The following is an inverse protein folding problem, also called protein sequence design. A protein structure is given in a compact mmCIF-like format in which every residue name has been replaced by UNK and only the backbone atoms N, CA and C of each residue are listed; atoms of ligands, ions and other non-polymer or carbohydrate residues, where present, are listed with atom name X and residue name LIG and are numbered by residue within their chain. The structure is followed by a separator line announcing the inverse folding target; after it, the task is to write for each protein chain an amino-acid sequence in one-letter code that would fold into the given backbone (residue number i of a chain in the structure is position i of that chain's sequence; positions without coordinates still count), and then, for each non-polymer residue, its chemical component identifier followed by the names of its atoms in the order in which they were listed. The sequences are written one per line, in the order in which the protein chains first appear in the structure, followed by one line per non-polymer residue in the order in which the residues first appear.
data_IF_121345148926
#
_entry.id   IF_121345148926
#
_cell.length_a   1.000
_cell.length_b   1.000
_cell.length_c   1.000
_cell.angle_alpha   90.00
_cell.angle_beta   90.00
_cell.angle_gamma   90.00
#
_symmetry.space_group_name_H-M   'P 1'
#
loop_
_entity.id
_entity.type
_entity.pdbx_description
1 polymer ?
#
# COMPACT_ATOMS: atom_id res chain seq x y z
N UNK A 1 -36.31 13.35 -33.78
CA UNK A 1 -37.90 13.91 -33.93
C UNK A 1 -38.06 14.85 -34.63
N UNK A 2 -37.40 15.93 -34.98
CA UNK A 2 -38.21 16.88 -36.02
C UNK A 2 -37.92 16.39 -37.33
N UNK A 3 -36.93 15.70 -37.97
CA UNK A 3 -36.57 15.25 -39.30
C UNK A 3 -37.91 14.20 -39.69
N UNK A 4 -38.29 13.30 -38.20
CA UNK A 4 -39.82 12.49 -38.76
C UNK A 4 -40.79 13.09 -38.99
N UNK A 5 -40.78 14.30 -37.93
CA UNK A 5 -41.64 15.18 -38.06
C UNK A 5 -42.13 15.77 -39.69
N UNK A 6 -41.03 16.23 -40.14
CA UNK A 6 -41.11 16.39 -41.65
C UNK A 6 -41.11 15.49 -42.44
N UNK A 7 -40.66 14.38 -42.62
CA UNK A 7 -40.93 13.41 -43.05
C UNK A 7 -42.52 12.88 -43.49
N UNK A 8 -42.99 12.92 -42.33
CA UNK A 8 -44.55 12.13 -41.85
C UNK A 8 -45.61 13.76 -42.75
N UNK A 9 -45.27 14.92 -42.54
CA UNK A 9 -45.66 15.86 -43.12
C UNK A 9 -45.77 15.68 -44.88
N UNK A 10 -44.37 15.65 -45.39
CA UNK A 10 -44.46 15.08 -46.76
C UNK A 10 -45.17 13.81 -46.97
N UNK A 11 -45.49 12.66 -46.25
CA UNK A 11 -46.05 11.24 -46.50
C UNK A 11 -47.74 12.02 -46.30
N UNK A 12 -48.35 12.58 -45.98
CA UNK A 12 -49.44 12.98 -45.40
C UNK A 12 -49.48 14.29 -46.60
N UNK A 13 -49.05 15.08 -47.43
CA UNK A 13 -48.96 16.01 -48.66
C UNK A 13 -49.41 17.04 -48.04
N UNK A 14 -48.99 17.22 -47.24
CA UNK A 14 -48.65 19.00 -46.13
C UNK A 14 -47.58 19.52 -46.65
N UNK A 15 -46.95 19.69 -47.92
CA UNK A 15 -45.73 20.24 -48.04
C UNK A 15 -44.56 19.26 -48.77
N UNK A 16 -43.86 19.94 -49.41
CA UNK A 16 -42.58 18.84 -49.99
C UNK A 16 -41.56 18.76 -48.98
N UNK A 17 -41.36 19.65 -48.41
CA UNK A 17 -40.51 19.62 -46.77
C UNK A 17 -38.90 18.82 -46.92
N UNK A 18 -38.94 18.82 -47.86
CA UNK A 18 -37.28 18.47 -48.76
C UNK A 18 -35.99 18.86 -48.69
N UNK A 19 -36.07 20.13 -48.31
CA UNK A 19 -34.95 21.29 -48.02
C UNK A 19 -35.36 21.16 -46.14
N UNK A 20 -35.96 21.02 -45.72
CA UNK A 20 -35.59 21.17 -44.28
C UNK A 20 -35.26 19.70 -43.72
N UNK A 21 -35.56 19.16 -44.22
CA UNK A 21 -35.17 17.92 -43.82
C UNK A 21 -33.65 17.31 -44.00
N UNK A 22 -33.11 18.63 -45.31
CA UNK A 22 -31.81 17.93 -45.93
C UNK A 22 -30.91 18.84 -44.72
N UNK A 23 -31.31 20.16 -44.39
CA UNK A 23 -30.51 21.00 -43.52
C UNK A 23 -30.52 20.40 -41.99
N UNK A 24 -31.54 19.56 -41.75
CA UNK A 24 -31.62 19.63 -40.70
C UNK A 24 -30.36 17.78 -40.55
N UNK A 25 -30.65 17.00 -41.24
CA UNK A 25 -29.91 16.17 -41.57
C UNK A 25 -28.31 17.06 -41.43
N UNK A 26 -27.70 18.18 -42.41
CA UNK A 26 -26.27 18.59 -42.55
C UNK A 26 -26.04 19.15 -41.15
N UNK A 27 -26.88 20.03 -40.05
CA UNK A 27 -26.93 20.42 -38.75
C UNK A 27 -26.70 19.18 -37.86
N UNK A 28 -27.43 18.14 -37.87
CA UNK A 28 -27.23 17.29 -37.20
C UNK A 28 -25.66 16.50 -37.07
N UNK A 29 -25.58 16.35 -38.31
CA UNK A 29 -23.94 15.54 -38.56
C UNK A 29 -23.15 16.60 -38.28
N UNK A 30 -23.04 18.01 -38.62
CA UNK A 30 -22.01 19.35 -38.17
C UNK A 30 -21.91 18.94 -36.58
N UNK A 31 -22.86 18.86 -35.89
CA UNK A 31 -23.65 19.07 -34.52
C UNK A 31 -22.66 18.05 -33.70
N UNK A 32 -23.38 16.78 -34.38
CA UNK A 32 -22.51 15.09 -33.88
C UNK A 32 -21.09 15.37 -33.81
N UNK A 33 -20.16 15.86 -35.30
CA UNK A 33 -18.81 15.79 -35.27
C UNK A 33 -18.44 16.66 -34.72
N UNK A 34 -18.79 17.88 -34.12
CA UNK A 34 -18.37 19.05 -33.41
C UNK A 34 -18.47 18.17 -31.52
N UNK A 35 -19.54 18.10 -31.27
CA UNK A 35 -19.78 16.95 -29.84
C UNK A 35 -18.79 16.02 -29.85
N UNK A 36 -18.67 14.94 -31.20
CA UNK A 36 -17.33 14.09 -30.61
C UNK A 36 -16.19 14.36 -30.83
N UNK A 37 -15.50 15.70 -31.74
CA UNK A 37 -14.03 16.02 -30.97
C UNK A 37 -14.25 16.33 -30.58
N UNK A 38 -14.93 17.78 -29.55
CA UNK A 38 -14.72 17.91 -28.10
C UNK A 38 -14.57 16.53 -27.00
N UNK A 39 -15.64 15.83 -26.87
CA UNK A 39 -15.35 14.79 -26.28
C UNK A 39 -14.50 13.65 -26.32
N UNK A 40 -13.66 13.30 -27.54
CA UNK A 40 -12.52 13.50 -27.46
C UNK A 40 -11.45 14.21 -26.91
N UNK A 41 -11.18 15.13 -26.98
CA UNK A 41 -10.27 16.20 -26.45
C UNK A 41 -10.80 16.20 -25.17
N UNK A 42 -11.80 16.00 -24.26
CA UNK A 42 -11.80 16.17 -23.28
C UNK A 42 -11.60 14.63 -22.28
N UNK A 43 -11.92 13.42 -23.46
CA UNK A 43 -11.21 12.26 -22.60
C UNK A 43 -9.74 12.02 -22.85
N UNK A 44 -8.98 13.04 -23.50
CA UNK A 44 -7.30 12.73 -23.92
C UNK A 44 -7.26 13.50 -22.34
N UNK A 45 -7.69 14.45 -22.13
CA UNK A 45 -6.95 15.61 -21.09
C UNK A 45 -7.61 14.52 -19.77
N UNK A 46 -8.68 13.57 -19.59
CA UNK A 46 -9.25 13.56 -18.67
C UNK A 46 -7.97 12.61 -17.41
N UNK A 47 -7.73 12.79 -16.44
CA UNK A 47 -7.02 11.67 -15.84
C UNK A 47 -7.83 10.39 -15.40
N UNK A 48 -7.02 8.97 -16.05
CA UNK A 48 -7.67 8.24 -15.59
C UNK A 48 -7.49 7.20 -14.35
N UNK A 49 -6.37 8.29 -13.78
CA UNK A 49 -5.87 7.57 -12.12
C UNK A 49 -6.95 7.86 -11.67
N UNK A 50 -7.62 6.31 -10.46
CA UNK A 50 -8.46 6.74 -9.35
C UNK A 50 -7.74 6.06 -8.28
N UNK A 51 -8.24 6.89 -7.20
CA UNK A 51 -6.86 6.60 -5.99
C UNK A 51 -8.30 7.24 -4.62
N UNK A 52 -8.11 6.75 -3.87
CA UNK A 52 -9.03 7.06 -2.28
C UNK A 52 -8.50 7.80 -1.15
N UNK A 53 -9.40 8.92 -1.00
CA UNK A 53 -9.18 10.14 -0.20
C UNK A 53 -9.42 9.35 0.97
N UNK A 54 -9.08 9.92 2.13
CA UNK A 54 -8.28 9.56 3.29
C UNK A 54 -10.21 9.04 4.26
N UNK A 55 -10.32 8.61 4.78
CA UNK A 55 -12.00 8.37 5.25
C UNK A 55 -12.40 9.42 6.27
N UNK A 56 -13.41 9.55 6.79
CA UNK A 56 -13.49 10.53 7.67
C UNK A 56 -12.77 10.14 9.08
N UNK A 57 -12.35 8.92 9.39
CA UNK A 57 -12.23 8.44 10.32
C UNK A 57 -11.34 7.22 10.27
N UNK A 58 -9.93 7.28 10.54
CA UNK A 58 -9.09 5.92 10.78
C UNK A 58 -9.67 5.35 11.39
N UNK A 59 -9.93 3.28 11.60
CA UNK A 59 -9.97 2.10 12.22
C UNK A 59 -9.04 1.38 11.96
N UNK A 60 -8.61 0.68 12.55
CA UNK A 60 -7.66 -0.08 12.18
C UNK A 60 -8.53 -1.28 12.00
N UNK A 61 -8.14 -2.59 10.82
CA UNK A 61 -8.83 -3.19 10.32
C UNK A 61 -10.00 -2.77 8.95
N UNK A 62 -10.36 -1.96 9.34
CA UNK A 62 -11.67 -1.54 8.63
C UNK A 62 -11.04 -0.84 7.47
N UNK A 63 -9.82 0.09 7.42
CA UNK A 63 -9.97 1.39 6.26
C UNK A 63 -8.56 1.48 6.22
N UNK A 64 -7.70 0.88 7.20
CA UNK A 64 -6.09 0.58 7.08
C UNK A 64 -5.78 -0.32 8.57
N UNK A 65 -4.37 -0.33 8.15
CA UNK A 65 -4.04 -1.51 8.77
C UNK A 65 -2.55 -1.46 8.79
N UNK A 66 -1.39 -1.69 9.92
CA UNK A 66 -0.11 -1.65 10.21
C UNK A 66 0.52 -2.39 10.27
N UNK A 67 1.86 -2.89 9.85
CA UNK A 67 2.72 -3.63 9.64
C UNK A 67 3.13 -3.72 11.18
N UNK A 68 3.19 -4.73 12.12
CA UNK A 68 3.49 -4.49 13.60
C UNK A 68 4.77 -5.53 14.21
N UNK A 69 5.77 -4.67 14.85
CA UNK A 69 6.49 -5.33 15.34
C UNK A 69 7.91 -5.34 14.77
N UNK A 70 8.22 -4.79 13.67
CA UNK A 70 9.00 -4.07 12.62
C UNK A 70 10.12 -2.71 13.25
N UNK A 71 11.25 -3.28 13.83
CA UNK A 71 12.31 -2.18 14.17
C UNK A 71 11.81 -1.18 15.75
N UNK A 72 10.55 -1.96 16.26
CA UNK A 72 10.13 -1.31 17.67
C UNK A 72 10.98 -0.81 18.67
N UNK A 73 10.48 0.18 18.93
CA UNK A 73 11.81 0.96 20.21
C UNK A 73 11.41 -0.33 21.38
N UNK A 74 12.64 -0.30 22.15
CA UNK A 74 13.19 -1.36 23.01
C UNK A 74 14.34 -1.21 23.80
N UNK A 75 13.94 -1.35 24.76
CA UNK A 75 15.38 -0.88 26.17
C UNK A 75 15.53 -1.90 26.67
N UNK A 76 16.62 -1.80 27.04
CA UNK A 76 17.99 -2.97 27.21
C UNK A 76 19.15 -2.53 27.97
N UNK A 77 19.61 -3.15 29.04
CA UNK A 77 20.38 -2.93 29.71
C UNK A 77 21.66 -3.60 29.14
N UNK A 78 23.11 -2.67 29.21
CA UNK A 78 24.08 -2.93 28.21
C UNK A 78 24.82 -4.48 28.64
N UNK A 79 24.68 -4.43 29.95
CA UNK A 79 24.99 -6.02 30.67
C UNK A 79 23.98 -7.19 30.14
N UNK A 80 23.42 -6.92 29.38
CA UNK A 80 22.08 -7.98 29.38
C UNK A 80 22.37 -8.06 27.10
N UNK A 81 23.31 -7.26 26.40
CA UNK A 81 23.40 -6.70 25.36
C UNK A 81 24.85 -7.45 24.68
N UNK A 82 25.69 -8.39 25.70
CA UNK A 82 26.90 -9.10 25.26
C UNK A 82 26.47 -10.65 26.19
N UNK A 83 27.58 -11.45 25.80
CA UNK A 83 27.28 -12.92 26.22
C UNK A 83 28.44 -13.09 27.87
N UNK A 84 29.14 -11.88 27.63
CA UNK A 84 30.44 -11.76 28.98
C UNK A 84 29.34 -11.00 29.58
N UNK A 85 28.26 -10.60 29.72
CA UNK A 85 27.88 -9.86 30.71
C UNK A 85 28.68 -8.63 31.37
N UNK A 86 29.12 -8.13 30.61
CA UNK A 86 29.36 -6.73 30.98
C UNK A 86 28.88 -5.71 30.37
N UNK A 87 29.43 -4.46 31.36
CA UNK A 87 29.28 -3.26 30.74
C UNK A 87 30.68 -2.25 30.49
N UNK A 88 31.41 -3.37 29.66
CA UNK A 88 32.60 -2.12 29.21
C UNK A 88 32.49 -1.32 27.90
N UNK A 89 31.19 -1.26 27.13
CA UNK A 89 30.99 -0.49 26.05
C UNK A 89 30.28 0.57 26.35
N UNK A 90 30.02 0.99 25.09
CA UNK A 90 28.54 2.15 25.50
C UNK A 90 27.79 1.66 24.48
N UNK A 91 26.13 2.17 24.51
CA UNK A 91 25.34 2.10 24.10
C UNK A 91 25.39 1.67 22.65
N UNK A 92 26.17 2.71 22.12
CA UNK A 92 26.60 3.26 20.81
C UNK A 92 27.32 1.95 19.82
N UNK A 93 27.75 1.16 20.67
CA UNK A 93 28.89 0.22 20.09
C UNK A 93 28.21 -0.91 19.73
N UNK A 94 26.81 -1.14 20.51
CA UNK A 94 25.78 -2.24 19.63
C UNK A 94 25.12 -2.12 18.75
N UNK A 95 25.47 -1.63 17.54
CA UNK A 95 24.55 -1.43 16.03
C UNK A 95 24.05 -2.31 15.60
N UNK A 96 24.45 -3.66 15.83
CA UNK A 96 23.66 -4.95 15.83
C UNK A 96 24.19 -5.56 16.72
N UNK A 97 23.23 -6.04 17.55
CA UNK A 97 23.64 -6.97 18.71
C UNK A 97 21.88 -8.18 18.80
N UNK A 98 22.01 -8.64 20.01
CA UNK A 98 20.89 -9.69 20.37
C UNK A 98 20.89 -8.98 22.12
N UNK A 99 19.47 -9.22 22.24
CA UNK A 99 19.43 -9.57 24.08
C UNK A 99 20.03 -11.23 24.21
N UNK A 100 20.89 -10.98 24.66
CA UNK A 100 21.46 -12.60 25.56
C UNK A 100 21.59 -12.68 26.34
N UNK A 101 21.02 -11.95 27.86
CA UNK A 101 20.52 -12.40 29.23
C UNK A 101 20.11 -12.13 29.97
N UNK A 102 19.26 -12.09 31.37
CA UNK A 102 19.25 -11.60 32.23
C UNK A 102 19.69 -11.29 33.31
N UNK A 103 20.89 -10.37 33.29
CA UNK A 103 21.37 -10.07 34.83
C UNK A 103 20.58 -10.06 35.57
N UNK A 104 21.02 -10.48 37.15
CA UNK A 104 19.76 -11.36 37.97
C UNK A 104 18.49 -10.82 37.93
N UNK A 105 17.84 -11.20 37.07
CA UNK A 105 16.10 -10.72 37.04
C UNK A 105 16.09 -9.56 36.92
N UNK A 106 16.51 -8.39 36.41
CA UNK A 106 16.40 -6.89 36.83
C UNK A 106 15.32 -6.29 35.94
N UNK A 107 15.26 -5.35 35.01
CA UNK A 107 14.23 -4.57 34.40
C UNK A 107 13.73 -6.20 33.00
N UNK A 108 14.68 -6.96 32.54
CA UNK A 108 14.66 -7.38 31.45
C UNK A 108 13.46 -8.70 32.06
N UNK A 109 13.26 -9.02 33.00
CA UNK A 109 12.50 -10.29 33.72
C UNK A 109 10.89 -9.41 33.47
N UNK A 110 11.17 -8.41 33.65
CA UNK A 110 9.35 -7.51 33.63
C UNK A 110 8.83 -7.26 32.73
N UNK A 111 9.54 -7.14 31.62
CA UNK A 111 9.71 -6.52 30.19
C UNK A 111 9.40 -8.47 28.92
N UNK A 112 8.86 -8.13 28.20
CA UNK A 112 8.96 -9.30 26.97
C UNK A 112 9.73 -9.40 26.26
N UNK A 113 10.75 -10.15 26.23
CA UNK A 113 12.46 -10.22 25.66
C UNK A 113 12.10 -9.80 24.40
N UNK A 114 12.40 -9.10 23.56
CA UNK A 114 13.11 -9.12 22.16
C UNK A 114 13.72 -10.05 21.76
N UNK A 115 13.07 -11.40 20.82
CA UNK A 115 13.42 -11.92 20.64
C UNK A 115 14.54 -12.06 19.19
N UNK A 116 14.07 -11.06 18.91
CA UNK A 116 15.03 -10.82 17.50
C UNK A 116 16.21 -10.18 17.42
N UNK A 117 17.13 -9.51 16.67
CA UNK A 117 17.82 -8.93 16.42
C UNK A 117 17.27 -7.32 16.71
N UNK A 118 18.51 -6.70 18.21
CA UNK A 118 18.33 -5.31 18.82
C UNK A 118 19.72 -4.58 17.28
N UNK A 119 18.83 -3.66 16.71
CA UNK A 119 19.63 -2.39 16.39
C UNK A 119 19.92 -1.16 16.18
N UNK A 120 20.85 -0.38 16.11
CA UNK A 120 21.21 0.94 16.42
C UNK A 120 20.70 0.94 17.74
N UNK A 121 21.50 0.64 18.96
CA UNK A 121 21.02 1.24 20.10
C UNK A 121 22.22 1.99 20.24
N UNK A 122 21.31 3.09 21.49
CA UNK A 122 21.90 4.87 21.84
C UNK A 122 21.22 5.04 23.08
N UNK A 123 22.34 5.75 23.70
CA UNK A 123 22.15 6.05 25.27
C UNK A 123 21.63 7.21 25.04
N UNK A 124 20.58 7.62 26.12
CA UNK A 124 19.35 8.57 26.13
C UNK A 124 19.67 9.22 27.40
N UNK A 125 19.48 8.70 28.74
CA UNK A 125 19.68 9.14 29.66
C UNK A 125 20.22 7.39 30.58
N UNK A 126 20.42 7.90 31.59
CA UNK A 126 20.97 6.54 32.76
C UNK A 126 19.57 6.13 33.37
N UNK A 127 18.98 6.95 33.96
CA UNK A 127 17.30 6.41 34.96
C UNK A 127 16.03 7.19 33.88
N UNK A 128 15.30 5.84 34.07
CA UNK A 128 14.09 6.15 33.67
C UNK A 128 12.66 6.03 34.19
N UNK A 129 11.58 5.62 34.08
CA UNK A 129 10.31 5.48 34.49
C UNK A 129 9.70 5.14 32.99
N UNK A 130 9.29 3.68 33.17
CA UNK A 130 8.82 2.84 31.95
C UNK A 130 7.35 2.78 31.93
N UNK A 131 6.39 3.44 31.56
CA UNK A 131 4.96 3.05 30.95
C UNK A 131 4.80 1.79 30.58
N UNK A 132 4.82 0.74 30.80
CA UNK A 132 4.28 -0.73 29.79
C UNK A 132 3.34 -0.52 28.76
N UNK A 133 2.92 -1.06 28.01
CA UNK A 133 1.65 -0.90 27.43
C UNK A 133 0.87 -2.59 27.90
N UNK A 134 -0.34 -1.74 27.69
CA UNK A 134 -1.17 -3.54 27.47
C UNK A 134 -1.02 -4.66 27.25
N UNK A 135 -1.08 -5.82 28.01
CA UNK A 135 -0.84 -6.86 27.23
C UNK A 135 -0.80 -7.17 25.93
N UNK A 136 -2.21 -6.86 25.81
CA UNK A 136 -3.02 -7.13 24.68
C UNK A 136 -3.00 -6.38 23.66
N UNK A 137 -2.21 -4.98 23.40
CA UNK A 137 -1.12 -4.13 22.40
C UNK A 137 -0.35 -5.01 21.92
N UNK A 138 0.17 -4.46 20.59
CA UNK A 138 1.28 -4.55 19.92
C UNK A 138 1.92 -4.02 20.29
N UNK A 139 2.14 -2.99 21.02
CA UNK A 139 3.16 -2.06 21.92
C UNK A 139 3.84 -2.79 22.82
N UNK A 140 5.20 -2.42 23.00
CA UNK A 140 5.87 -2.86 24.33
C UNK A 140 5.53 -1.40 25.29
N UNK A 141 5.66 0.01 25.31
CA UNK A 141 5.27 1.02 25.98
C UNK A 141 4.61 1.57 25.58
N UNK A 142 3.65 2.85 26.55
CA UNK A 142 2.99 3.83 26.12
C UNK A 142 3.81 4.94 26.12
N UNK A 143 4.86 5.28 26.86
CA UNK A 143 5.72 6.21 26.82
C UNK A 143 7.33 5.73 27.47
N UNK A 144 8.21 6.70 27.34
CA UNK A 144 9.38 6.70 28.52
C UNK A 144 9.72 7.78 29.18
N UNK A 145 9.94 7.92 30.38
CA UNK A 145 10.28 9.32 31.07
C UNK A 145 11.62 9.45 31.98
N UNK A 146 12.51 9.90 31.21
CA UNK A 146 13.93 10.15 32.17
C UNK A 146 13.60 11.23 32.96
N UNK A 147 14.81 10.87 33.80
CA UNK A 147 15.11 11.76 35.40
C UNK A 147 15.06 13.52 34.78
N UNK A 148 16.01 13.37 33.73
CA UNK A 148 15.95 14.83 32.98
C UNK A 148 14.94 15.41 32.63
N UNK A 149 14.01 14.76 32.85
CA UNK A 149 12.12 14.88 32.30
C UNK A 149 11.74 15.12 30.69
N UNK A 150 13.04 14.47 30.24
CA UNK A 150 13.16 13.70 28.82
C UNK A 150 11.85 13.04 28.59
N UNK A 151 10.50 13.09 27.86
CA UNK A 151 9.84 12.02 27.65
C UNK A 151 9.46 11.52 26.23
N UNK A 152 9.59 9.95 26.03
CA UNK A 152 10.08 9.61 24.84
C UNK A 152 8.22 8.78 24.64
N UNK A 153 7.29 9.53 23.45
CA UNK A 153 6.41 9.54 23.29
C UNK A 153 5.44 10.08 23.82
N UNK A 154 3.81 9.96 24.56
CA UNK A 154 3.27 10.85 24.40
C UNK A 154 2.79 10.01 26.22
N UNK A 155 2.84 11.33 26.68
CA UNK A 155 2.84 11.14 28.19
C UNK A 155 0.71 10.65 28.90
N UNK A 156 0.66 9.59 28.78
CA UNK A 156 -0.96 9.23 29.53
C UNK A 156 -1.05 8.37 30.40
N UNK A 157 -1.72 8.41 31.18
CA UNK A 157 -2.01 7.76 32.28
C UNK A 157 -1.51 5.63 32.40
N UNK A 158 -0.87 5.62 32.89
CA UNK A 158 -0.25 4.10 32.86
C UNK A 158 -0.64 3.22 33.23
N UNK A 159 -2.16 2.29 32.66
CA UNK A 159 -2.82 1.65 33.18
C UNK A 159 -2.08 0.39 34.01
N UNK A 160 -1.23 0.19 33.92
CA UNK A 160 -0.48 -0.86 34.07
C UNK A 160 0.69 -0.42 35.43
N UNK A 161 0.48 0.74 35.62
CA UNK A 161 1.25 1.20 36.56
C UNK A 161 3.05 1.43 35.77
N UNK A 162 3.58 2.63 36.34
CA UNK A 162 4.54 2.95 35.81
C UNK A 162 5.96 1.64 36.42
N UNK A 163 7.11 1.62 35.91
CA UNK A 163 8.25 1.20 36.51
C UNK A 163 9.53 1.64 36.53
N UNK A 164 10.31 2.24 37.67
CA UNK A 164 11.39 2.47 37.48
C UNK A 164 12.76 1.64 37.35
N UNK A 165 13.52 2.11 36.78
CA UNK A 165 14.64 1.86 35.83
C UNK A 165 15.32 2.23 35.83
N UNK A 166 17.09 1.73 36.67
CA UNK A 166 18.09 2.79 37.42
C UNK A 166 19.07 2.28 36.78
N UNK A 167 20.18 2.75 36.11
CA UNK A 167 21.36 2.31 35.52
C UNK A 167 22.63 2.70 37.10
N UNK A 168 23.05 1.57 36.75
CA UNK A 168 23.93 1.08 38.12
C UNK A 168 25.53 1.12 37.77
N UNK A 169 26.02 1.09 38.89
CA UNK A 169 27.81 0.83 38.62
C UNK A 169 28.51 -0.53 39.24
N UNK A 170 28.87 -1.06 37.87
CA UNK A 170 29.33 -2.38 38.07
C UNK A 170 30.80 -2.56 39.15
N UNK A 171 31.25 -2.62 40.16
CA UNK A 171 32.55 -2.34 40.89
C UNK A 171 32.72 -1.04 40.58
N UNK A 172 34.09 -0.48 40.65
CA UNK A 172 34.27 1.57 40.19
C UNK A 172 34.33 1.66 39.07
N UNK A 173 34.29 1.07 38.17
CA UNK A 173 34.81 1.68 36.99
C UNK A 173 33.71 1.64 35.26
N UNK A 174 32.68 0.42 35.57
CA UNK A 174 31.69 0.06 34.56
C UNK A 174 30.26 0.71 35.25
N UNK A 175 30.13 1.54 34.35
CA UNK A 175 28.71 2.14 34.69
C UNK A 175 27.53 1.39 33.32
N UNK A 176 26.73 0.20 34.03
CA UNK A 176 25.76 -0.07 33.08
C UNK A 176 24.50 0.24 32.44
N UNK A 177 24.54 1.14 31.78
CA UNK A 177 23.91 1.69 31.56
C UNK A 177 22.57 1.23 30.41
N UNK A 178 21.38 1.80 30.35
CA UNK A 178 20.46 1.56 29.32
C UNK A 178 19.93 2.09 28.83
N UNK A 179 19.93 1.23 27.41
CA UNK A 179 20.29 1.44 25.63
C UNK A 179 18.60 1.41 25.31
N UNK A 180 18.27 2.55 24.59
CA UNK A 180 17.43 2.45 23.33
C UNK A 180 17.44 2.01 21.84
N UNK A 181 16.94 0.68 21.56
CA UNK A 181 17.71 -0.15 20.64
C UNK A 181 16.36 -0.21 19.60
N UNK A 182 16.59 -0.79 18.70
CA UNK A 182 15.31 -0.75 17.74
C UNK A 182 14.79 -2.82 17.81
N UNK A 183 14.16 -3.16 17.79
CA UNK A 183 14.17 -4.23 18.00
C UNK A 183 13.31 -5.28 16.65
N UNK A 184 13.91 -5.77 16.16
CA UNK A 184 13.54 -7.05 14.58
C UNK A 184 12.77 -8.07 15.18
N UNK A 185 11.76 -8.47 16.18
CA UNK A 185 11.33 -9.66 16.29
C UNK A 185 10.12 -10.12 15.21
N UNK A 186 10.46 -11.55 15.22
CA UNK A 186 9.41 -12.31 14.46
C UNK A 186 8.00 -12.76 15.91
N UNK A 187 7.13 -12.78 15.88
CA UNK A 187 6.65 -13.01 17.48
C UNK A 187 4.88 -13.12 16.35
N UNK A 188 4.12 -13.78 17.62
CA UNK A 188 2.91 -13.99 17.65
C UNK A 188 2.41 -12.59 17.30
N UNK A 189 3.05 -11.31 17.72
CA UNK A 189 2.24 -10.02 17.86
C UNK A 189 2.96 -9.57 16.49
N UNK A 190 3.35 -10.17 15.54
CA UNK A 190 4.41 -9.55 14.42
C UNK A 190 3.76 -10.31 13.12
N UNK A 191 2.60 -8.56 12.60
CA UNK A 191 2.17 -9.16 11.42
C UNK A 191 2.99 -7.98 10.21
N UNK A 192 3.80 -8.89 9.76
CA UNK A 192 4.44 -8.05 8.72
C UNK A 192 4.83 -8.76 7.19
N UNK A 193 3.66 -9.63 6.79
CA UNK A 193 3.82 -10.48 5.95
C UNK A 193 3.19 -10.31 4.54
N UNK A 194 3.86 -10.10 3.42
CA UNK A 194 3.11 -9.92 2.33
C UNK A 194 2.85 -11.35 1.18
N UNK A 195 1.57 -11.17 0.90
CA UNK A 195 1.56 -12.55 -0.03
C UNK A 195 1.89 -12.15 -1.32
N UNK A 196 2.75 -13.32 -2.20
CA UNK A 196 3.69 -13.57 -3.28
C UNK A 196 2.62 -14.17 -4.15
N UNK A 197 1.93 -15.03 -3.81
CA UNK A 197 0.75 -15.65 -4.52
C UNK A 197 0.04 -14.93 -5.52
N UNK A 198 -0.06 -15.08 -7.10
CA UNK A 198 -0.80 -14.59 -7.83
C UNK A 198 -2.57 -14.45 -7.39
N UNK A 199 -2.64 -13.16 -7.83
CA UNK A 199 -4.58 -13.10 -7.60
C UNK A 199 -4.83 -12.70 -9.15
N UNK A 200 -5.22 -13.58 -9.98
CA UNK A 200 -5.65 -13.87 -11.42
C UNK A 200 -7.31 -13.89 -11.12
N UNK A 201 -8.06 -12.65 -12.20
CA UNK A 201 -9.56 -12.94 -12.33
C UNK A 201 -10.07 -14.16 -12.85
N UNK A 202 -10.89 -14.56 -12.93
CA UNK A 202 -11.46 -15.74 -13.55
C UNK A 202 -11.75 -15.77 -15.13
N UNK A 203 -10.71 -15.62 -15.96
CA UNK A 203 -10.60 -15.44 -17.51
C UNK A 203 -11.22 -16.33 -18.20
N UNK A 204 -11.34 -17.35 -17.47
CA UNK A 204 -11.96 -19.11 -18.43
C UNK A 204 -13.37 -18.68 -18.44
N UNK A 205 -13.68 -18.06 -18.01
CA UNK A 205 -15.28 -17.38 -17.93
C UNK A 205 -15.22 -15.80 -18.30
N UNK A 206 -14.24 -15.09 -19.06
CA UNK A 206 -14.46 -13.91 -19.62
C UNK A 206 -14.49 -12.89 -18.84
N UNK A 207 -14.07 -12.66 -17.14
CA UNK A 207 -13.76 -11.72 -16.26
C UNK A 207 -12.54 -11.11 -16.30
N UNK A 208 -12.69 -9.90 -16.34
CA UNK A 208 -11.09 -9.29 -16.05
C UNK A 208 -11.70 -8.32 -14.35
N UNK A 209 -10.23 -7.57 -14.32
CA UNK A 209 -9.96 -7.11 -13.07
C UNK A 209 -10.73 -5.37 -12.99
N UNK A 210 -11.62 -4.76 -12.34
CA UNK A 210 -12.45 -3.83 -12.07
C UNK A 210 -12.42 -3.35 -11.27
N UNK A 211 -11.33 -3.44 -9.78
CA UNK A 211 -10.99 -2.55 -8.68
C UNK A 211 -9.85 -3.78 -8.07
N UNK A 212 -9.47 -2.66 -7.27
CA UNK A 212 -8.33 -3.44 -6.30
C UNK A 212 -8.30 -2.61 -4.73
N UNK A 213 -7.73 -3.59 -4.02
CA UNK A 213 -7.72 -3.14 -2.48
C UNK A 213 -6.29 -4.22 -1.70
N UNK A 214 -5.54 -3.72 -1.16
CA UNK A 214 -5.04 -4.44 0.22
C UNK A 214 -5.75 -5.04 1.31
N UNK A 215 -5.85 -6.51 2.05
CA UNK A 215 -6.71 -7.04 3.02
C UNK A 215 -5.90 -7.30 3.37
N UNK A 216 -5.78 -7.77 4.91
CA UNK A 216 -5.11 -8.24 5.57
C UNK A 216 -5.89 -9.66 6.16
N UNK A 217 -5.34 -10.86 6.33
CA UNK A 217 -5.77 -11.57 6.57
C UNK A 217 -5.00 -12.58 7.28
N UNK A 218 -4.86 -13.23 8.17
CA UNK A 218 -3.92 -14.23 8.63
C UNK A 218 -2.92 -14.17 9.04
N UNK A 219 -2.60 -12.33 9.54
CA UNK A 219 -1.58 -11.42 9.46
C UNK A 219 -1.12 -11.37 8.22
N UNK A 220 -1.71 -11.77 6.89
CA UNK A 220 -0.45 -11.40 5.56
C UNK A 220 -1.35 -10.19 5.00
N UNK A 221 -0.64 -9.65 4.37
CA UNK A 221 -1.44 -8.49 3.95
C UNK A 221 -1.22 -9.20 2.24
N UNK A 222 -2.94 -9.28 1.65
CA UNK A 222 -3.06 -9.54 0.07
C UNK A 222 -3.29 -8.28 -0.67
N UNK A 223 -3.05 -8.06 -2.12
CA UNK A 223 -3.51 -7.53 -2.98
C UNK A 223 -4.66 -8.47 -3.59
N UNK A 224 -5.98 -7.68 -3.36
CA UNK A 224 -7.43 -8.74 -3.62
C UNK A 224 -7.89 -7.77 -4.55
N UNK A 225 -8.16 -8.44 -5.63
CA UNK A 225 -9.02 -8.16 -7.25
C UNK A 225 -10.52 -7.85 -6.65
N UNK A 226 -11.20 -6.77 -7.57
CA UNK A 226 -12.61 -7.19 -7.80
C UNK A 226 -12.51 -7.37 -9.23
N UNK A 227 -13.62 -8.77 -9.46
CA UNK A 227 -13.74 -8.93 -11.00
C UNK A 227 -15.07 -8.71 -11.59
N UNK A 228 -15.26 -8.66 -12.52
CA UNK A 228 -16.44 -8.84 -13.26
C UNK A 228 -16.77 -9.28 -15.18
N UNK A 229 -17.87 -9.56 -15.18
CA UNK A 229 -17.44 -10.51 -16.91
C UNK A 229 -17.63 -9.26 -17.23
N UNK A 230 -16.85 -8.87 -18.64
CA UNK A 230 -16.75 -8.15 -19.73
C UNK A 230 -17.91 -8.60 -20.64
N UNK A 231 -18.04 -7.34 -20.92
CA UNK A 231 -19.34 -7.30 -22.30
C UNK A 231 -18.77 -6.56 -23.28
N UNK A 232 -19.41 -6.10 -24.64
CA UNK A 232 -19.10 -5.87 -25.64
C UNK A 232 -19.29 -4.13 -25.56
N UNK A 233 -18.10 -3.60 -25.95
CA UNK A 233 -17.19 -2.09 -25.86
C UNK A 233 -16.51 -1.98 -24.50
N UNK A 234 -16.27 -2.55 -23.82
CA UNK A 234 -15.53 -2.36 -22.48
C UNK A 234 -16.97 -2.58 -21.51
N UNK A 235 -17.75 -2.85 -21.54
CA UNK A 235 -18.51 -2.31 -20.45
C UNK A 235 -18.38 -3.37 -19.55
N UNK A 236 -18.72 -3.65 -18.24
CA UNK A 236 -18.92 -4.76 -17.69
C UNK A 236 -19.86 -4.76 -16.90
N UNK A 237 -20.62 -6.69 -16.84
CA UNK A 237 -21.59 -6.76 -16.05
C UNK A 237 -22.22 -6.22 -14.85
N UNK A 238 -22.65 -5.47 -14.41
CA UNK A 238 -22.85 -5.02 -12.82
C UNK A 238 -23.02 -5.98 -11.87
N UNK A 239 -23.66 -6.88 -12.20
CA UNK A 239 -24.43 -8.09 -11.54
C UNK A 239 -22.89 -9.37 -11.51
N UNK A 240 -22.12 -9.53 -11.91
CA UNK A 240 -20.81 -10.29 -11.61
C UNK A 240 -19.84 -9.46 -11.15
N UNK A 241 -19.97 -8.42 -10.23
CA UNK A 241 -19.11 -8.00 -9.74
C UNK A 241 -18.96 -8.70 -8.25
N UNK A 242 -17.66 -9.02 -8.12
CA UNK A 242 -17.46 -10.09 -7.04
C UNK A 242 -16.15 -9.67 -7.07
N UNK A 243 -15.75 -9.57 -5.00
CA UNK A 243 -14.03 -9.32 -4.70
C UNK A 243 -13.60 -10.99 -4.74
N UNK A 244 -12.85 -11.06 -5.39
CA UNK A 244 -12.24 -12.73 -5.58
C UNK A 244 -12.00 -12.43 -4.01
N UNK A 245 -12.22 -13.86 -3.22
CA UNK A 245 -11.60 -14.24 -2.20
C UNK A 245 -10.15 -14.55 -2.11
N UNK A 246 -9.30 -13.93 -1.09
CA UNK A 246 -7.86 -14.20 -0.90
C UNK A 246 -7.17 -15.82 -0.30
N UNK A 247 -6.67 -16.27 -0.80
CA UNK A 247 -6.30 -17.12 -0.13
C UNK A 247 -6.07 -17.67 1.23
N UNK A 248 -6.45 -18.57 1.70
CA UNK A 248 -6.87 -18.85 3.73
C UNK A 248 -5.94 -19.75 4.05
N UNK A 249 -4.40 -19.07 3.86
CA UNK A 249 -3.57 -19.74 4.30
C UNK A 249 -2.56 -18.90 5.06
N UNK A 250 -1.83 -20.07 6.33
CA UNK A 250 -1.06 -19.61 7.53
C UNK A 250 0.28 -19.46 7.55
N UNK A 251 1.07 -18.58 7.45
CA UNK A 251 2.40 -18.88 7.38
C UNK A 251 3.36 -20.02 8.25
N UNK A 252 2.56 -20.81 8.99
CA UNK A 252 3.00 -21.54 9.39
C UNK A 252 2.63 -23.28 8.92
N UNK A 253 1.77 -23.24 7.92
CA UNK A 253 1.09 -24.22 7.22
C UNK A 253 2.23 -25.12 6.67
N UNK A 254 2.42 -26.08 6.30
CA UNK A 254 3.53 -27.43 5.91
C UNK A 254 3.62 -26.99 4.66
N UNK A 255 3.26 -26.57 3.93
CA UNK A 255 3.70 -26.07 2.34
C UNK A 255 3.87 -24.64 2.01
N UNK A 256 3.74 -23.85 2.68
CA UNK A 256 3.99 -22.39 3.11
C UNK A 256 5.47 -22.25 3.03
N UNK A 257 5.92 -21.43 2.49
CA UNK A 257 7.73 -21.27 2.79
C UNK A 257 7.59 -19.86 2.39
N UNK A 258 8.38 -18.82 3.02
CA UNK A 258 9.10 -17.24 2.83
C UNK A 258 9.92 -17.61 1.85
N UNK A 259 9.64 -16.48 1.05
CA UNK A 259 10.12 -15.78 0.08
C UNK A 259 9.59 -16.51 -1.36
N UNK A 260 8.80 -17.79 -1.13
CA UNK A 260 8.35 -18.36 -2.18
C UNK A 260 6.47 -18.17 -2.16
N UNK A 261 5.65 -18.03 -1.07
CA UNK A 261 4.20 -17.66 -0.71
C UNK A 261 3.74 -16.47 -0.47
N UNK A 262 5.08 -16.29 0.68
CA UNK A 262 4.86 -15.22 1.24
C UNK A 262 6.34 -14.47 1.84
N UNK A 263 6.63 -12.84 1.73
CA UNK A 263 7.99 -12.33 2.39
C UNK A 263 7.60 -11.99 3.30
N UNK A 264 8.45 -12.10 4.17
CA UNK A 264 8.52 -11.19 5.67
C UNK A 264 9.38 -10.04 5.33
N UNK A 265 9.26 -8.93 5.91
CA UNK A 265 9.45 -8.31 6.14
C UNK A 265 10.87 -7.95 7.15
N UNK A 266 11.95 -7.28 6.99
CA UNK A 266 13.10 -7.67 8.40
C UNK A 266 14.04 -5.77 8.22
N UNK A 267 14.84 -6.36 8.90
CA UNK A 267 15.82 -4.70 9.02
C UNK A 267 16.36 -4.66 7.78
N UNK A 268 16.42 -5.95 6.82
CA UNK A 268 17.56 -5.78 5.96
C UNK A 268 16.47 -5.94 4.21
N UNK A 269 15.39 -6.26 4.47
CA UNK A 269 14.36 -5.67 3.26
C UNK A 269 13.18 -5.68 3.67
N UNK A 270 13.20 -4.61 4.08
CA UNK A 270 11.87 -3.48 4.10
C UNK A 270 11.47 -2.37 3.28
N UNK A 271 11.49 -2.45 1.92
CA UNK A 271 11.46 -1.60 1.49
C UNK A 271 9.95 -2.08 0.23
N UNK A 272 9.33 -0.95 -0.09
CA UNK A 272 8.44 -1.32 -0.95
C UNK A 272 8.85 -0.12 -2.19
N UNK A 273 8.39 -0.59 -3.69
CA UNK A 273 8.40 0.11 -4.62
C UNK A 273 6.64 0.80 -5.06
N UNK A 274 7.02 2.03 -5.30
CA UNK A 274 5.95 2.76 -5.96
C UNK A 274 5.82 2.66 -7.79
N UNK A 275 5.74 1.72 -7.79
CA UNK A 275 5.59 2.02 -9.25
C UNK A 275 3.84 1.83 -10.01
N UNK A 276 4.27 2.53 -11.21
CA UNK A 276 2.60 2.56 -11.86
C UNK A 276 2.68 1.35 -13.04
N UNK A 277 1.84 0.31 -13.27
CA UNK A 277 1.97 -0.81 -14.23
C UNK A 277 1.01 -0.47 -15.11
N UNK A 278 1.18 0.03 -16.21
CA UNK A 278 0.14 0.24 -17.31
C UNK A 278 0.41 0.34 -18.41
N UNK A 279 -0.41 0.14 -19.78
CA UNK A 279 -0.22 -0.17 -21.04
C UNK A 279 -0.65 0.76 -21.98
N UNK A 280 0.39 1.16 -22.93
CA UNK A 280 -0.34 2.65 -23.71
C UNK A 280 -1.09 1.31 -24.91
N UNK A 281 -0.89 0.31 -25.01
CA UNK A 281 -1.86 -0.64 -25.80
C UNK A 281 -3.19 -0.59 -25.36
N UNK A 282 -3.77 -0.50 -26.61
CA UNK A 282 -5.23 -0.12 -26.12
C UNK A 282 -6.19 -1.77 -26.07
N UNK A 283 -5.30 -2.84 -26.94
CA UNK A 283 -5.51 -4.30 -26.89
C UNK A 283 -5.55 -5.32 -25.76
N UNK A 284 -4.64 -4.76 -24.77
CA UNK A 284 -4.43 -5.17 -23.33
C UNK A 284 -5.55 -4.70 -22.15
N UNK A 285 -5.53 -5.55 -20.90
CA UNK A 285 -6.52 -5.06 -19.55
C UNK A 285 -6.15 -5.94 -18.83
N UNK A 286 -5.63 -5.65 -17.85
CA UNK A 286 -5.31 -5.93 -16.20
C UNK A 286 -6.67 -7.16 -15.89
N UNK A 287 -6.12 -8.48 -15.92
CA UNK A 287 -6.45 -9.67 -15.31
C UNK A 287 -5.79 -10.04 -14.40
N UNK A 288 -4.51 -9.82 -14.00
CA UNK A 288 -3.94 -9.91 -12.45
C UNK A 288 -3.40 -9.11 -11.74
N UNK A 289 -2.64 -9.39 -10.58
CA UNK A 289 -1.92 -8.54 -9.95
C UNK A 289 -1.08 -9.71 -8.79
N UNK A 290 0.42 -9.48 -8.69
CA UNK A 290 0.97 -10.08 -7.65
C UNK A 290 2.02 -9.11 -6.90
N UNK A 291 2.30 -9.53 -5.70
CA UNK A 291 3.48 -8.70 -5.36
C UNK A 291 4.71 -9.96 -6.13
N UNK A 292 5.89 -9.54 -6.13
CA UNK A 292 7.40 -10.04 -6.36
C UNK A 292 8.11 -9.23 -5.39
N UNK A 293 9.50 -10.03 -4.94
CA UNK A 293 10.21 -9.63 -4.28
C UNK A 293 11.86 -9.17 -5.38
N UNK A 294 12.18 -8.32 -5.62
CA UNK A 294 13.55 -8.37 -6.67
C UNK A 294 14.35 -6.92 -5.20
N UNK A 295 15.41 -8.29 -5.29
CA UNK A 295 16.35 -7.63 -4.13
C UNK A 295 16.02 -7.86 -2.65
N UNK A 296 15.55 -6.29 -2.22
CA UNK A 296 14.82 -5.94 -0.51
C UNK A 296 14.06 -5.66 -0.53
N UNK A 297 13.58 -5.56 -2.00
CA UNK A 297 11.78 -4.39 -2.39
C UNK A 297 10.77 -5.69 -2.53
N UNK A 298 9.63 -5.14 -2.19
CA UNK A 298 8.08 -5.97 -2.47
C UNK A 298 7.95 -4.69 -4.06
N UNK A 299 8.21 -5.37 -4.81
CA UNK A 299 7.66 -5.14 -6.58
C UNK A 299 6.45 -5.65 -6.74
N UNK A 300 5.00 -4.72 -7.38
CA UNK A 300 4.08 -4.64 -7.90
C UNK A 300 3.97 -5.43 -9.42
N UNK A 301 3.61 -6.38 -9.40
CA UNK A 301 3.70 -7.21 -10.80
C UNK A 301 1.80 -7.04 -11.54
N UNK A 302 1.75 -6.71 -12.32
CA UNK A 302 0.32 -6.78 -13.06
C UNK A 302 -0.16 -7.87 -14.91
N UNK A 303 -0.70 -8.60 -14.43
CA UNK A 303 -0.78 -9.60 -15.95
C UNK A 303 -1.92 -9.30 -16.32
N UNK A 304 -1.65 -8.74 -17.63
CA UNK A 304 -2.19 -7.86 -18.86
C UNK A 304 -2.58 -9.30 -20.05
N UNK A 305 -3.84 -9.21 -20.54
CA UNK A 305 -4.05 -9.98 -21.24
C UNK A 305 -5.01 -9.57 -22.64
N UNK A 306 -4.55 -10.22 -23.87
CA UNK A 306 -5.25 -9.32 -24.56
C UNK A 306 -7.05 -9.60 -25.06
N UNK A 307 -7.40 -8.82 -25.44
CA UNK A 307 -9.38 -8.71 -25.63
C UNK A 307 -9.71 -7.83 -26.99
N UNK A 308 -10.78 -8.42 -27.28
CA UNK A 308 -11.58 -7.90 -28.83
C UNK A 308 -12.50 -6.81 -27.87
N UNK A 309 -12.00 -5.69 -28.17
CA UNK A 309 -13.06 -4.28 -27.55
C UNK A 309 -14.31 -4.36 -28.02
N UNK A 310 -14.30 -4.86 -29.83
CA UNK A 310 -16.45 -4.78 -29.70
C UNK A 310 -16.75 -5.79 -29.44
N UNK A 311 -16.26 -7.23 -29.37
CA UNK A 311 -17.29 -8.28 -28.68
C UNK A 311 -16.78 -8.65 -27.35
N UNK A 312 -16.09 -7.30 -26.34
CA UNK A 312 -16.00 -7.93 -25.27
C UNK A 312 -15.45 -9.43 -24.69
N UNK A 313 -14.31 -9.71 -25.62
CA UNK A 313 -13.92 -11.21 -25.22
C UNK A 313 -12.35 -11.05 -25.54
N UNK A 314 -12.13 -11.74 -23.77
CA UNK A 314 -10.52 -12.36 -23.72
C UNK A 314 -10.11 -12.63 -25.30
N UNK A 315 -9.04 -12.63 -25.59
CA UNK A 315 -8.37 -13.29 -26.45
C UNK A 315 -7.60 -14.37 -26.27
N UNK A 316 -7.65 -15.93 -26.05
CA UNK A 316 -6.81 -16.44 -25.52
C UNK A 316 -5.88 -16.43 -24.25
N UNK A 317 -6.67 -15.87 -22.95
CA UNK A 317 -6.06 -15.32 -22.44
C UNK A 317 -5.01 -16.45 -21.32
N UNK A 318 -5.07 -17.59 -21.61
CA UNK A 318 -3.92 -18.51 -21.12
C UNK A 318 -2.73 -18.46 -21.97
N UNK A 319 -2.40 -18.08 -23.13
CA UNK A 319 -1.40 -18.02 -24.22
C UNK A 319 -1.21 -16.81 -24.05
N UNK A 320 -2.37 -15.74 -24.39
CA UNK A 320 -1.45 -14.37 -24.75
C UNK A 320 -1.61 -13.53 -23.21
N UNK A 321 -1.16 -13.70 -22.44
CA UNK A 321 -1.25 -12.74 -21.41
C UNK A 321 0.03 -13.17 -20.64
N UNK A 322 0.40 -11.90 -20.06
CA UNK A 322 1.70 -12.19 -19.55
C UNK A 322 1.66 -10.72 -18.38
N UNK A 323 2.88 -11.10 -17.93
CA UNK A 323 3.02 -10.03 -16.51
C UNK A 323 4.13 -9.32 -16.77
N UNK A 324 3.54 -7.92 -16.72
CA UNK A 324 4.31 -6.83 -16.82
C UNK A 324 4.71 -5.93 -15.21
N UNK A 325 6.02 -5.52 -14.93
CA UNK A 325 6.59 -4.75 -14.10
C UNK A 325 7.23 -3.91 -14.50
N UNK A 326 7.65 -3.02 -13.00
CA UNK A 326 9.06 -2.19 -13.15
C UNK A 326 10.28 -2.94 -12.59
N UNK A 327 11.19 -3.10 -13.46
CA UNK A 327 12.18 -4.12 -12.94
C UNK A 327 13.24 -3.06 -12.87
N UNK A 328 13.46 -1.40 -12.91
CA UNK A 328 14.75 -0.93 -12.08
C UNK A 328 15.04 -1.09 -10.98
N UNK A 329 16.39 -1.26 -11.02
CA UNK A 329 17.01 -1.63 -9.66
C UNK A 329 18.18 -0.02 -9.23
N UNK A 330 18.59 -0.38 -8.12
CA UNK A 330 20.18 0.22 -7.76
C UNK A 330 21.42 0.15 -8.75
N UNK A 331 21.48 -0.52 -9.17
CA UNK A 331 22.07 -1.03 -10.69
C UNK A 331 21.78 -0.68 -12.07
N UNK A 332 20.29 -0.35 -12.36
CA UNK A 332 20.07 0.13 -13.26
C UNK A 332 20.21 1.54 -14.00
N UNK A 333 20.49 1.71 -15.37
CA UNK A 333 20.53 2.98 -15.67
C UNK A 333 19.37 4.52 -15.12
N UNK A 334 18.30 3.41 -14.72
CA UNK A 334 17.34 4.57 -14.38
C UNK A 334 17.11 3.86 -12.93
N UNK A 335 17.66 4.47 -11.69
CA UNK A 335 17.65 4.39 -10.74
C UNK A 335 16.82 4.96 -10.11
N UNK A 336 15.89 4.25 -8.94
CA UNK A 336 15.02 4.35 -8.18
C UNK A 336 15.42 5.54 -6.74
N UNK A 337 14.17 6.17 -6.76
CA UNK A 337 14.70 7.44 -5.98
C UNK A 337 13.71 7.18 -4.43
N UNK A 338 14.61 7.17 -3.27
CA UNK A 338 13.82 6.95 -1.79
C UNK A 338 13.04 7.60 -1.72
N UNK A 339 12.14 7.78 -0.99
CA UNK A 339 11.09 8.72 -0.40
C UNK A 339 11.48 8.40 1.26
N UNK A 340 12.04 9.70 1.74
CA UNK A 340 12.33 9.52 2.93
C UNK A 340 11.38 10.30 3.77
N UNK A 341 11.13 9.63 5.11
CA UNK A 341 10.63 9.83 6.14
C UNK A 341 11.47 10.27 7.81
N UNK A 342 11.50 11.79 7.86
CA UNK A 342 12.48 12.26 8.58
C UNK A 342 11.05 11.98 9.78
N UNK A 343 12.01 11.62 11.45
CA UNK A 343 11.50 11.40 12.42
C UNK A 343 9.31 11.84 12.78
N UNK A 344 9.12 10.54 11.63
CA UNK A 344 7.37 10.53 11.21
C UNK A 344 6.56 10.01 12.84
N UNK A 345 5.34 10.84 13.08
CA UNK A 345 4.80 10.35 13.54
C UNK A 345 3.19 9.32 13.17
N UNK A 346 2.74 9.01 13.67
CA UNK A 346 1.27 8.18 13.29
C UNK A 346 0.27 8.95 12.36
N UNK A 347 0.34 8.42 11.63
CA UNK A 347 -0.88 9.90 10.14
C UNK A 347 -1.89 9.39 10.80
N UNK A 348 -2.56 8.99 11.76
CA UNK A 348 -4.12 9.02 12.27
C UNK A 348 -4.16 9.51 13.42
N UNK A 349 -3.07 10.62 13.32
CA UNK A 349 -3.19 11.49 14.49
C UNK A 349 -3.36 12.88 14.14
N UNK A 350 -2.82 12.91 12.37
CA UNK A 350 -3.35 14.48 12.14
C UNK A 350 -4.58 14.48 11.80
N UNK A 351 -5.10 16.05 12.00
CA UNK A 351 -6.58 16.17 11.26
C UNK A 351 -5.98 16.58 10.13
N UNK A 352 -5.21 16.77 9.57
CA UNK A 352 -5.21 17.25 7.97
C UNK A 352 -4.77 16.19 7.31
N UNK A 353 -6.06 16.02 6.28
CA UNK A 353 -5.74 14.85 5.18
C UNK A 353 -4.77 14.75 4.57
N UNK A 354 -4.65 13.34 4.19
CA UNK A 354 -3.06 12.96 3.25
C UNK A 354 -3.31 13.40 1.73
N UNK A 355 -1.98 13.85 1.17
CA UNK A 355 -2.21 14.05 -0.12
C UNK A 355 -0.80 13.25 -0.89
N UNK A 356 -1.32 12.53 -2.11
CA UNK A 356 -0.73 11.63 -3.05
C UNK A 356 1.04 12.65 -2.75
N UNK A 357 1.85 12.06 -2.48
CA UNK A 357 3.21 12.72 -3.15
C UNK A 357 4.36 11.70 -3.74
N UNK A 358 4.23 10.18 -3.86
CA UNK A 358 4.88 9.49 -4.72
C UNK A 358 4.69 9.56 -6.33
N UNK A 359 6.16 9.39 -6.78
CA UNK A 359 6.00 9.10 -8.08
C UNK A 359 6.09 7.52 -8.93
N UNK A 360 5.85 7.60 -10.22
CA UNK A 360 5.96 6.23 -10.43
C UNK A 360 8.35 6.26 -10.31
N UNK A 361 8.81 5.14 -10.47
CA UNK A 361 9.93 4.68 -9.94
C UNK A 361 10.60 5.50 -8.94
N UNK A 362 9.70 4.94 -7.56
CA UNK A 362 10.09 5.24 -6.01
C UNK A 362 10.12 4.02 -5.11
N UNK A 363 10.74 4.61 -4.32
CA UNK A 363 10.49 3.34 -3.07
C UNK A 363 10.34 4.10 -1.86
N UNK A 364 10.07 3.39 -0.80
CA UNK A 364 9.72 3.87 0.25
C UNK A 364 9.84 2.28 2.07
N UNK A 365 10.83 3.00 2.82
CA UNK A 365 11.06 2.05 3.48
C UNK A 365 10.27 1.63 4.55
N UNK A 366 9.70 0.73 5.12
CA UNK A 366 9.31 0.41 6.57
C UNK A 366 10.17 0.69 7.34
N UNK A 367 9.91 2.17 8.19
CA UNK A 367 10.42 2.37 9.48
C UNK A 367 9.57 2.78 10.42
N UNK A 368 10.73 2.96 11.51
CA UNK A 368 9.52 3.32 12.94
C UNK A 368 9.16 4.52 12.60
N UNK A 369 8.34 4.80 13.80
CA UNK A 369 8.04 6.32 14.29
C UNK A 369 9.25 6.71 15.05
N UNK A 370 9.24 8.11 15.55
CA UNK A 370 9.46 9.11 15.98
C UNK A 370 10.11 8.17 17.31
N UNK A 371 10.84 7.74 17.90
CA UNK A 371 11.84 8.15 19.09
C UNK A 371 10.60 9.10 20.67
N UNK A 372 10.29 10.26 20.21
CA UNK A 372 10.42 11.26 20.64
C UNK A 372 8.41 11.10 20.73
N UNK A 373 8.28 11.46 19.67
CA UNK A 373 6.45 11.24 19.67
C UNK A 373 5.91 9.76 19.74
N UNK A 374 6.58 9.40 19.89
CA UNK A 374 5.99 7.49 19.72
C UNK A 374 6.78 6.56 20.41
N UNK A 375 7.66 6.72 21.03
CA UNK A 375 8.36 5.85 21.68
C UNK A 375 9.32 5.02 20.61
N UNK A 376 9.30 5.01 19.25
CA UNK A 376 9.45 4.20 18.03
C UNK A 376 8.77 2.93 18.28
N UNK A 377 6.94 3.15 18.84
CA UNK A 377 6.24 2.01 18.96
C UNK A 377 5.50 1.60 18.24
N UNK A 378 5.75 2.04 16.76
CA UNK A 378 4.51 2.00 15.57
C UNK A 378 5.51 1.87 14.40
N UNK A 379 4.77 0.99 13.20
CA UNK A 379 5.62 0.84 11.78
C UNK A 379 5.07 1.82 11.09
N UNK A 380 6.06 2.44 10.57
CA UNK A 380 5.33 3.59 9.35
C UNK A 380 6.18 3.29 7.60
N UNK A 381 5.09 3.50 6.73
CA UNK A 381 4.26 3.77 5.99
C UNK A 381 3.01 2.56 6.98
N UNK A 382 1.75 3.14 7.17
CA UNK A 382 0.18 2.71 7.50
C UNK A 382 0.07 1.91 6.12
N UNK A 383 -1.04 0.92 6.04
CA UNK A 383 -1.52 0.47 4.94
C UNK A 383 -2.56 0.93 4.22
N UNK A 384 -3.48 1.37 3.35
CA UNK A 384 -4.57 2.02 3.04
C UNK A 384 -5.72 0.90 2.88
N UNK A 385 -6.68 0.05 3.09
CA UNK A 385 -7.46 -0.95 3.09
C UNK A 385 -8.11 -0.64 2.59
N UNK A 386 -8.54 1.02 1.82
CA UNK A 386 -10.09 0.81 1.28
C UNK A 386 -10.12 0.97 -0.30
N UNK A 387 -11.35 0.28 -0.41
CA UNK A 387 -11.85 -0.52 -1.74
C UNK A 387 -11.01 0.63 -2.99
N UNK A 388 -10.37 0.35 -4.38
CA UNK A 388 -10.33 1.61 -4.99
C UNK A 388 -10.96 0.73 -6.86
N UNK A 389 -12.48 1.54 -7.15
CA UNK A 389 -13.15 0.89 -7.84
C UNK A 389 -13.67 2.22 -8.63
N UNK A 390 -14.24 2.02 -9.99
CA UNK A 390 -14.80 2.84 -10.50
C UNK A 390 -16.54 2.90 -10.81
N UNK A 391 -17.07 3.87 -10.66
CA UNK A 391 -18.23 3.51 -11.20
C UNK A 391 -18.85 4.99 -12.46
N UNK A 392 -18.86 4.02 -13.70
CA UNK A 392 -19.26 2.80 -13.60
C UNK A 392 -18.33 1.96 -13.60
N UNK A 393 -18.01 0.50 -13.40
CA UNK A 393 -17.07 -0.35 -13.43
C UNK A 393 -16.70 -0.83 -14.77
N UNK A 394 -15.50 -0.65 -15.08
CA UNK A 394 -15.11 -0.68 -16.22
C UNK A 394 -13.32 -1.76 -16.50
N UNK A 395 -13.09 -2.32 -17.44
CA UNK A 395 -11.60 -2.64 -17.38
C UNK A 395 -10.71 -1.64 -17.23
N UNK A 396 -9.57 -2.72 -16.23
CA UNK A 396 -7.96 -1.36 -15.91
C UNK A 396 -7.17 -1.70 -17.32
N UNK A 397 -6.61 -0.73 -17.40
CA UNK A 397 -5.20 -0.56 -18.48
C UNK A 397 -4.34 -0.52 -17.41
N UNK A 398 -4.32 -0.09 -16.28
CA UNK A 398 -3.23 -0.42 -15.05
C UNK A 398 -3.29 -0.54 -13.76
N UNK A 399 -2.56 -0.57 -12.87
CA UNK A 399 -2.54 -0.80 -11.53
C UNK A 399 -1.18 -0.27 -10.98
N UNK A 400 -1.24 -0.07 -9.77
CA UNK A 400 -0.33 0.77 -8.82
C UNK A 400 -0.04 0.89 -7.58
N UNK A 401 0.90 1.58 -7.11
CA UNK A 401 0.77 1.70 -5.42
C UNK A 401 1.78 2.72 -5.32
N UNK A 402 1.17 3.62 -4.38
CA UNK A 402 1.65 4.94 -4.00
C UNK A 402 1.27 5.04 -2.96
N UNK A 403 2.16 6.14 -2.31
CA UNK A 403 2.46 6.60 -0.74
C UNK A 403 1.58 8.03 -0.98
N UNK A 404 0.76 8.05 0.06
CA UNK A 404 0.14 9.65 0.35
C UNK A 404 0.51 10.18 2.14
N UNK A 405 0.48 11.20 2.35
CA UNK A 405 1.09 11.77 3.36
C UNK A 405 1.01 13.13 3.80
N UNK A 406 1.98 13.77 4.76
CA UNK A 406 1.97 15.06 5.61
C UNK A 406 3.33 15.07 5.94
N UNK A 407 4.09 16.07 5.67
CA UNK A 407 5.29 16.09 6.66
C UNK A 407 5.08 15.97 7.72
N UNK A 408 6.46 15.55 8.47
CA UNK A 408 6.33 14.92 9.92
C UNK A 408 5.64 14.09 9.94
N UNK A 409 4.83 12.99 9.46
CA UNK A 409 4.00 12.09 9.42
C UNK A 409 4.47 10.59 8.57
N UNK A 410 4.32 9.65 9.09
CA UNK A 410 4.51 8.47 8.01
C UNK A 410 3.87 8.10 6.90
N UNK A 411 2.50 8.09 7.17
CA UNK A 411 1.72 8.46 5.48
C UNK A 411 0.91 6.90 5.22
N UNK A 412 0.52 6.93 4.50
CA UNK A 412 0.12 5.68 4.01
C UNK A 412 0.40 4.91 2.62
N UNK A 413 0.55 3.84 2.38
CA UNK A 413 0.97 2.89 1.60
C UNK A 413 -0.69 2.36 0.87
N UNK A 414 -1.09 2.80 -0.68
CA UNK A 414 -2.40 2.59 -1.06
C UNK A 414 -2.39 2.16 -2.43
N UNK A 415 -3.23 1.10 -3.09
CA UNK A 415 -3.57 0.85 -4.41
C UNK A 415 -4.02 2.24 -5.09
N UNK A 416 -3.59 1.76 -6.29
CA UNK A 416 -4.59 2.99 -7.21
C UNK A 416 -4.75 2.14 -8.44
N UNK A 417 -5.82 2.75 -9.38
CA UNK A 417 -6.41 1.77 -10.43
C UNK A 417 -6.07 2.93 -11.50
N UNK A 418 -6.15 2.18 -12.90
CA UNK A 418 -5.99 3.37 -14.16
C UNK A 418 -6.98 2.86 -15.17
N UNK A 419 -8.35 3.01 -15.54
CA UNK A 419 -9.30 3.03 -16.16
C UNK A 419 -8.86 2.64 -17.49
N UNK A 420 -9.30 1.90 -18.72
CA UNK A 420 -9.42 1.72 -19.81
C UNK A 420 -9.44 2.76 -20.49
N UNK A 421 -8.68 2.96 -21.82
CA UNK A 421 -9.02 4.46 -22.60
C UNK A 421 -9.90 4.21 -23.79
N UNK A 422 -11.25 4.68 -23.79
CA UNK A 422 -12.00 4.62 -24.75
C UNK A 422 -12.02 5.34 -25.50
N UNK A 423 -10.74 6.35 -25.64
CA UNK A 423 -10.58 7.99 -26.71
C UNK A 423 -10.27 6.86 -27.95
N UNK A 424 -9.38 6.03 -27.70
CA UNK A 424 -9.31 5.47 -29.67
C UNK A 424 -10.77 5.19 -30.20
N UNK A 425 -11.45 4.52 -29.47
CA UNK A 425 -12.48 3.71 -30.08
C UNK A 425 -13.80 4.98 -30.58
N UNK A 426 -13.57 6.39 -30.43
CA UNK A 426 -14.57 7.67 -30.75
C UNK A 426 -14.09 7.64 -32.04
N UNK A 427 -15.01 7.67 -32.85
CA UNK A 427 -14.91 7.55 -34.23
C UNK A 427 -15.72 9.02 -34.79
N UNK A 428 -15.20 9.78 -35.42
CA UNK A 428 -15.84 10.91 -36.17
C UNK A 428 -16.13 10.62 -37.21
N UNK A 429 -16.94 11.02 -37.52
CA UNK A 429 -17.82 10.89 -39.04
C UNK A 429 -16.75 11.50 -39.94
N UNK A 430 -15.62 10.71 -40.48
CA UNK A 430 -15.21 11.33 -41.66
C UNK A 430 -16.01 11.59 -42.68
N UNK A 431 -15.84 12.95 -43.28
CA UNK A 431 -16.89 13.28 -44.74
C UNK A 431 -16.62 12.92 -45.64
N UNK A 432 -17.71 12.12 -45.93
CA UNK A 432 -17.48 11.48 -46.90
C UNK A 432 -17.28 12.11 -48.42
N UNK A 433 -16.21 12.58 -48.79
CA UNK A 433 -16.48 13.43 -50.25
C UNK A 433 -16.94 12.69 -51.47
#
# INVERSE_FOLDING_TARGET
MMQFSWMMLRIYGKGNFSQEVELMRMDYVKRTERALKLLREVMRRADRILWRCDPGKFEQGKNYDEVTRLLQGYIENEVDLNKEETCREDCAFYQSTRSEGCFKDLYCARQPRCSGKLYHCTYVDADMWVCPASRNSTRRYEYLEYENGRVLGQRTPCVRGTTKVESWWRYLFWHCSYCFCLCDEISIKSDRYFNLRETVADVDNNRVVTGLRITKQNRIFHLQIQEGELLPRGNINRSSLTWKPVENYQIFDRDVRNGRDYHTLSYESRSMDLDDIYTDDNSFIVVGVRWRVVGAHLNLEAKLAEFDFKMGKLISPETNSFWKSNDNTDVSGERRQKINLNNPDKSTRTIVKSIPDSRHNQYIDFINTSMDKDAAQSTVPFIDTQEVTSNPPVPLSGVGIYHKGRQGYGGFLAPKIMTYDFTPHVRVPQDIN
#
